data_IF_670878665447
#
_entry.id   IF_670878665447
#
_cell.length_a   1.000
_cell.length_b   1.000
_cell.length_c   1.000
_cell.angle_alpha   90.00
_cell.angle_beta   90.00
_cell.angle_gamma   90.00
#
_symmetry.space_group_name_H-M   'P 1'
#
loop_
_entity.id
_entity.type
_entity.pdbx_description
1 polymer ?
#
# COMPACT_ATOMS: atom_id res chain seq x y z
N UNK A 1 -13.39 -0.19 -10.50
CA UNK A 1 -12.31 0.88 -10.44
C UNK A 1 -11.29 1.17 -11.52
N UNK A 2 -11.70 2.93 -11.35
CA UNK A 2 -10.86 3.76 -12.58
C UNK A 2 -9.45 3.85 -11.42
N UNK A 3 -8.40 4.61 -12.32
CA UNK A 3 -7.20 5.19 -11.72
C UNK A 3 -8.13 6.51 -10.97
N UNK A 4 -8.67 7.60 -11.68
CA UNK A 4 -9.03 8.25 -10.77
C UNK A 4 -9.79 7.83 -9.44
N UNK A 5 -10.80 6.90 -9.47
CA UNK A 5 -11.31 6.69 -8.07
C UNK A 5 -10.37 6.29 -7.22
N UNK A 6 -9.14 5.51 -7.74
CA UNK A 6 -8.50 5.11 -6.66
C UNK A 6 -7.75 6.16 -6.20
N UNK A 7 -7.23 7.06 -7.04
CA UNK A 7 -6.37 8.19 -6.56
C UNK A 7 -7.25 9.30 -5.18
N UNK A 8 -8.83 8.91 -5.87
CA UNK A 8 -9.60 9.83 -4.98
C UNK A 8 -9.10 8.90 -3.47
N UNK A 9 -9.72 7.57 -3.07
CA UNK A 9 -9.70 6.78 -2.25
C UNK A 9 -8.02 7.23 -1.68
N UNK A 10 -7.17 7.43 -2.20
CA UNK A 10 -6.16 7.53 -1.89
C UNK A 10 -5.95 9.36 -0.96
N UNK A 11 -6.24 10.07 -1.68
CA UNK A 11 -6.07 11.39 -1.07
C UNK A 11 -7.38 11.33 -0.12
N UNK A 12 -8.24 11.36 0.09
CA UNK A 12 -9.80 11.41 0.78
C UNK A 12 -9.73 10.71 2.13
N UNK A 13 -8.70 9.98 2.31
CA UNK A 13 -8.33 8.81 3.33
C UNK A 13 -6.91 9.38 3.99
N UNK A 14 -6.60 9.97 3.02
CA UNK A 14 -4.58 10.32 3.04
C UNK A 14 -4.20 9.38 3.38
N UNK A 15 -4.07 8.20 2.58
CA UNK A 15 -3.23 7.05 2.69
C UNK A 15 -1.61 7.50 2.58
N UNK A 16 -0.75 6.51 2.84
CA UNK A 16 0.31 6.86 2.68
C UNK A 16 1.46 5.47 2.95
N UNK A 17 2.36 5.22 2.54
CA UNK A 17 3.05 4.53 2.14
C UNK A 17 2.71 2.86 1.14
N UNK A 18 2.69 3.81 -0.32
CA UNK A 18 2.40 3.42 -1.40
C UNK A 18 3.18 3.95 -2.64
N UNK A 19 3.47 2.70 -3.24
CA UNK A 19 4.00 2.97 -4.77
C UNK A 19 3.29 2.86 -5.99
N UNK A 20 3.16 4.22 -6.74
CA UNK A 20 2.12 4.35 -7.69
C UNK A 20 2.43 3.84 -9.05
N UNK A 21 2.48 3.28 -9.63
CA UNK A 21 2.66 2.96 -11.54
C UNK A 21 4.10 3.29 -11.17
N UNK A 22 5.37 3.35 -10.33
CA UNK A 22 6.53 3.88 -10.15
C UNK A 22 7.37 2.25 -9.86
N UNK A 23 8.56 2.53 -10.81
CA UNK A 23 9.62 0.72 -11.22
C UNK A 23 10.67 0.96 -9.96
N UNK A 24 10.43 2.26 -8.54
CA UNK A 24 11.00 1.96 -7.29
C UNK A 24 9.86 0.98 -6.55
N UNK A 25 11.01 -0.38 -6.58
CA UNK A 25 10.59 -1.47 -5.79
C UNK A 25 11.07 -1.99 -4.72
N UNK A 26 11.70 -0.79 -4.05
CA UNK A 26 13.09 -0.84 -3.15
C UNK A 26 12.49 -0.29 -1.62
N UNK A 27 11.65 0.70 -1.74
CA UNK A 27 11.15 1.34 -0.50
C UNK A 27 9.89 0.13 0.19
N UNK A 28 10.92 0.36 1.77
CA UNK A 28 10.58 -0.54 2.32
C UNK A 28 9.01 -0.06 3.47
N UNK A 29 8.38 -1.47 3.44
CA UNK A 29 7.05 -1.52 4.19
C UNK A 29 6.42 -0.42 3.28
N UNK A 30 5.98 -0.83 2.30
CA UNK A 30 5.06 -0.19 1.18
C UNK A 30 4.14 -1.21 0.68
N UNK A 31 3.28 -0.61 -0.08
CA UNK A 31 2.35 -1.45 -0.81
C UNK A 31 2.56 -0.72 -2.46
N UNK A 32 2.81 -1.64 -3.69
CA UNK A 32 3.31 -1.46 -5.33
C UNK A 32 2.03 -1.88 -5.82
N UNK A 33 1.67 -0.72 -7.06
CA UNK A 33 1.32 -1.17 -8.06
C UNK A 33 1.78 -1.02 -9.51
N UNK A 34 2.40 -1.59 -9.97
CA UNK A 34 3.01 -1.87 -11.39
C UNK A 34 2.42 -1.67 -12.73
N UNK A 35 2.56 -1.31 -13.69
CA UNK A 35 2.11 -2.20 -15.14
C UNK A 35 3.24 -2.29 -15.99
N UNK A 36 2.96 -3.42 -16.90
CA UNK A 36 3.48 -3.94 -17.90
C UNK A 36 2.95 -4.85 -18.68
N UNK A 37 3.56 -4.42 -19.70
CA UNK A 37 2.58 -5.06 -21.40
C UNK A 37 0.83 -5.62 -20.69
N UNK A 38 0.17 -4.74 -20.93
CA UNK A 38 -1.04 -4.75 -20.59
C UNK A 38 -1.18 -5.98 -19.30
N UNK A 39 -0.56 -6.16 -18.12
CA UNK A 39 -0.35 -6.82 -16.76
C UNK A 39 -0.16 -5.91 -15.81
N UNK A 40 -0.73 -6.37 -14.60
CA UNK A 40 -0.76 -5.52 -13.63
C UNK A 40 -0.36 -5.82 -12.24
N UNK A 41 1.04 -6.18 -11.73
CA UNK A 41 1.28 -6.33 -10.41
C UNK A 41 0.76 -5.49 -9.45
N UNK A 42 0.51 -6.15 -7.94
CA UNK A 42 0.50 -5.81 -6.56
C UNK A 42 1.38 -6.42 -5.71
N UNK A 43 1.98 -5.41 -5.24
CA UNK A 43 3.04 -6.34 -4.30
C UNK A 43 2.81 -5.50 -2.76
N UNK A 44 3.81 -6.35 -1.99
CA UNK A 44 4.36 -5.20 -1.26
C UNK A 44 5.59 -5.44 -0.37
N UNK A 45 6.38 -4.58 0.18
CA UNK A 45 7.66 -4.77 0.68
C UNK A 45 7.35 -4.62 2.02
N UNK A 46 8.92 -5.49 2.37
CA UNK A 46 9.60 -5.78 3.67
C UNK A 46 10.24 -4.54 3.87
N UNK A 47 10.69 -4.62 5.37
CA UNK A 47 11.36 -4.38 5.77
C UNK A 47 12.48 -3.52 5.49
N UNK A 48 13.45 -4.01 4.07
CA UNK A 48 14.27 -4.46 3.74
C UNK A 48 13.92 -3.85 2.48
N UNK A 49 12.72 -3.51 2.17
CA UNK A 49 12.63 -3.19 0.83
C UNK A 49 12.69 -4.73 -0.19
N UNK A 50 12.47 -5.61 0.30
CA UNK A 50 11.97 -6.95 -0.61
C UNK A 50 10.87 -6.73 -0.81
N UNK A 51 10.38 -7.00 -2.64
CA UNK A 51 9.27 -7.37 -3.11
C UNK A 51 8.49 -8.95 -2.58
N UNK A 52 7.15 -9.28 -2.02
CA UNK A 52 6.61 -10.33 -1.54
C UNK A 52 5.41 -10.18 -1.53
N UNK A 53 4.36 -11.22 -1.51
CA UNK A 53 3.00 -11.27 -1.72
C UNK A 53 2.65 -11.09 -3.09
N UNK A 54 3.67 -10.88 -4.11
CA UNK A 54 3.15 -10.45 -5.43
C UNK A 54 1.68 -11.61 -6.22
N UNK A 55 0.89 -10.55 -6.48
CA UNK A 55 -0.05 -11.01 -6.95
C UNK A 55 -0.19 -10.24 -8.71
N UNK A 56 -0.44 -10.80 -9.78
CA UNK A 56 -0.56 -10.59 -11.08
C UNK A 56 -2.00 -10.73 -11.27
N UNK A 57 -2.47 -9.61 -12.23
CA UNK A 57 -3.89 -9.45 -12.77
C UNK A 57 -3.27 -9.17 -14.55
N UNK A 58 -4.55 -9.47 -14.83
CA UNK A 58 -4.79 -8.83 -16.26
C UNK A 58 -5.67 -7.94 -16.83
N UNK A 59 -6.71 -7.13 -15.50
CA UNK A 59 -7.61 -6.14 -15.13
C UNK A 59 -6.80 -5.31 -14.47
N UNK A 60 -6.48 -4.61 -14.64
CA UNK A 60 -6.26 -2.88 -14.22
C UNK A 60 -7.61 -2.60 -13.03
N UNK A 61 -8.57 -2.67 -13.54
CA UNK A 61 -9.44 -2.78 -12.37
C UNK A 61 -9.51 -3.82 -10.89
N UNK A 62 -9.29 -4.98 -11.17
CA UNK A 62 -9.36 -5.81 -10.37
C UNK A 62 -7.87 -5.57 -9.65
N UNK A 63 -6.31 -5.09 -10.08
CA UNK A 63 -5.51 -4.93 -9.68
C UNK A 63 -5.54 -3.41 -8.66
N UNK A 64 -6.08 -2.58 -9.55
CA UNK A 64 -6.44 -1.26 -8.47
C UNK A 64 -7.36 -1.53 -7.21
N UNK A 65 -8.35 -2.15 -7.33
CA UNK A 65 -9.48 -3.16 -6.19
C UNK A 65 -8.27 -3.71 -5.09
N UNK A 66 -7.46 -4.43 -5.31
CA UNK A 66 -6.40 -5.56 -4.30
C UNK A 66 -5.94 -4.63 -4.17
N UNK A 67 -4.90 -3.35 -5.01
CA UNK A 67 -3.93 -2.38 -5.00
C UNK A 67 -4.45 -1.96 -3.06
N UNK A 68 -5.87 -1.16 -3.90
CA UNK A 68 -6.44 0.13 -2.67
C UNK A 68 -6.77 -0.95 -1.42
N UNK A 69 -7.11 -2.36 -1.11
CA UNK A 69 -7.42 -2.76 -0.27
C UNK A 69 -6.25 -2.93 0.68
N UNK A 70 -5.08 -3.39 0.26
CA UNK A 70 -4.04 -3.36 0.89
C UNK A 70 -3.11 -2.23 1.55
N UNK A 71 -3.06 -1.18 0.82
CA UNK A 71 -2.55 -0.01 1.11
C UNK A 71 -3.63 0.64 2.35
N UNK A 72 -4.93 0.40 2.50
CA UNK A 72 -5.94 0.53 3.90
C UNK A 72 -5.66 -0.10 4.41
N UNK A 73 -5.15 -1.92 4.53
CA UNK A 73 -4.96 -2.59 5.46
C UNK A 73 -3.49 -1.89 6.20
N UNK A 74 -2.54 -1.50 5.14
CA UNK A 74 -0.95 -1.35 5.52
C UNK A 74 -1.57 -0.07 6.79
N UNK A 75 -1.71 0.82 6.00
CA UNK A 75 -2.27 2.13 6.76
C UNK A 75 -3.07 2.22 8.54
N UNK A 76 -3.82 0.94 8.37
CA UNK A 76 -4.76 0.76 9.16
C UNK A 76 -3.44 -0.27 10.66
N UNK A 77 -3.41 -0.89 10.17
CA UNK A 77 -1.80 -1.11 11.00
C UNK A 77 -1.27 -0.05 11.71
N UNK A 78 -0.53 0.95 10.90
CA UNK A 78 0.56 1.88 11.24
C UNK A 78 -0.11 2.75 11.83
N UNK A 79 -1.62 2.86 11.73
CA UNK A 79 -2.36 4.07 12.69
C UNK A 79 -2.47 3.19 14.10
N UNK A 80 -2.91 1.58 13.86
CA UNK A 80 -2.56 0.83 15.17
C UNK A 80 -1.73 0.88 16.76
N UNK A 81 -0.53 0.63 15.33
CA UNK A 81 1.00 0.69 16.13
C UNK A 81 1.32 2.43 16.71
N UNK A 82 0.96 3.07 15.99
CA UNK A 82 0.88 4.37 16.52
C UNK A 82 0.31 4.31 17.72
N UNK A 83 -0.61 4.49 18.03
CA UNK A 83 -1.90 4.94 19.10
C UNK A 83 -1.14 3.75 20.06
N UNK A 84 -0.86 2.46 20.19
CA UNK A 84 -0.24 1.70 20.87
C UNK A 84 1.16 2.27 21.55
N UNK A 85 2.30 2.99 20.76
CA UNK A 85 3.22 3.33 21.52
C UNK A 85 2.92 5.08 22.04
N UNK A 86 2.37 5.77 21.42
CA UNK A 86 1.43 6.91 22.37
C UNK A 86 0.92 6.35 23.87
N UNK A 87 0.49 5.42 23.84
CA UNK A 87 -0.42 4.89 25.16
C UNK A 87 0.70 4.30 26.03
N UNK A 88 1.44 3.65 25.59
CA UNK A 88 2.77 2.88 26.28
C UNK A 88 3.53 3.89 26.57
N UNK A 89 3.88 5.30 26.11
CA UNK A 89 4.54 6.42 26.56
C UNK A 89 4.01 7.02 27.83
N UNK A 90 2.68 7.32 27.52
CA UNK A 90 2.21 8.23 28.69
C UNK A 90 1.78 7.24 29.85
N UNK A 91 1.67 6.03 29.81
CA UNK A 91 1.99 5.21 31.17
C UNK A 91 3.22 4.71 31.86
N UNK A 92 4.30 5.47 30.64
CA UNK A 92 5.71 5.27 31.92
C UNK A 92 6.18 6.61 32.30
N UNK A 93 5.69 7.59 32.15
CA UNK A 93 5.68 9.34 32.44
C UNK A 93 5.63 9.11 34.23
#
# INVERSE_FOLDING_TARGET
>A
MTREEAKRILDNNNLSNYIWFDNSRNEPNYVGINESENVYEVFATSERGTPSGIKVFSSEEEALTNFISRVESLNRLLKKISKWFLDYEHFRS
#
